data_IF_381382761095
#
_entry.id   IF_381382761095
#
_cell.length_a   1.000
_cell.length_b   1.000
_cell.length_c   1.000
_cell.angle_alpha   90.00
_cell.angle_beta   90.00
_cell.angle_gamma   90.00
#
_symmetry.space_group_name_H-M   'P 1'
#
loop_
_entity.id
_entity.type
_entity.pdbx_description
1 polymer ?
#
# COMPACT_ATOMS: atom_id res chain seq x y z
N UNK A 1 7.39 -19.85 8.20
CA UNK A 1 8.47 -18.55 9.63
C UNK A 1 7.74 -17.60 9.70
N UNK A 2 7.61 -16.93 8.86
CA UNK A 2 7.06 -15.53 8.63
C UNK A 2 5.48 -15.34 8.98
N UNK A 3 4.88 -16.30 9.20
CA UNK A 3 3.49 -16.24 10.05
C UNK A 3 3.43 -16.01 11.34
N UNK A 4 4.73 -16.65 11.84
CA UNK A 4 5.09 -16.17 13.41
C UNK A 4 5.98 -15.13 13.95
N UNK A 5 6.43 -14.73 13.27
CA UNK A 5 7.42 -13.55 12.98
C UNK A 5 6.88 -12.29 12.97
N UNK A 6 5.30 -12.40 12.21
CA UNK A 6 4.56 -11.32 11.93
C UNK A 6 3.56 -11.02 13.20
N UNK A 7 3.17 -12.51 13.95
CA UNK A 7 2.27 -12.39 14.92
C UNK A 7 3.40 -11.91 16.58
N UNK A 8 4.57 -12.10 16.66
CA UNK A 8 5.27 -11.60 17.27
C UNK A 8 5.52 -10.26 17.06
N UNK A 9 5.58 -9.43 16.16
CA UNK A 9 5.47 -8.23 16.09
C UNK A 9 4.84 -7.41 15.88
N UNK A 10 3.66 -7.96 15.64
CA UNK A 10 2.29 -7.28 16.01
C UNK A 10 2.11 -7.48 17.60
N UNK A 11 2.23 -8.20 18.24
CA UNK A 11 2.02 -8.17 19.64
C UNK A 11 3.04 -7.26 19.91
N UNK A 12 4.52 -7.06 19.54
CA UNK A 12 5.59 -5.58 19.75
C UNK A 12 4.83 -4.48 19.80
N UNK A 13 4.31 -4.71 18.62
CA UNK A 13 3.67 -2.94 17.95
C UNK A 13 2.26 -2.22 19.39
N UNK A 14 1.93 -3.79 19.82
CA UNK A 14 0.37 -3.40 20.63
C UNK A 14 0.79 -2.66 21.92
N UNK A 15 2.50 -3.67 22.21
CA UNK A 15 3.18 -3.19 23.88
C UNK A 15 3.72 -1.73 24.08
N UNK A 16 4.26 -1.23 22.85
CA UNK A 16 5.13 -0.57 22.73
C UNK A 16 5.01 0.19 21.28
N UNK A 17 3.68 1.10 21.55
CA UNK A 17 2.88 1.64 20.18
C UNK A 17 4.42 2.75 19.49
N UNK A 18 5.12 3.57 20.43
CA UNK A 18 6.08 4.56 20.28
C UNK A 18 7.37 3.87 19.96
N UNK A 19 7.45 2.27 19.57
CA UNK A 19 8.97 1.61 19.46
C UNK A 19 8.66 1.49 17.82
N UNK A 20 9.23 2.79 17.09
CA UNK A 20 9.24 3.20 15.25
C UNK A 20 10.20 1.98 15.07
N UNK A 21 10.98 1.13 16.05
CA UNK A 21 11.73 -0.51 15.15
C UNK A 21 10.76 -1.61 14.97
N UNK A 22 10.19 -1.04 16.29
CA UNK A 22 8.90 -2.13 16.04
C UNK A 22 8.18 -2.30 15.03
N UNK A 23 7.57 -1.10 14.36
CA UNK A 23 6.82 -0.49 13.31
C UNK A 23 7.70 -1.02 12.18
N UNK A 24 9.05 -0.88 11.93
CA UNK A 24 9.79 -0.61 10.59
C UNK A 24 10.11 -1.97 10.26
N UNK A 25 10.27 -3.19 11.47
CA UNK A 25 10.77 -5.12 11.09
C UNK A 25 9.01 -4.95 11.00
N UNK A 26 8.23 -4.77 11.48
CA UNK A 26 6.86 -5.42 11.10
C UNK A 26 6.30 -5.14 9.88
N UNK A 27 6.59 -3.80 9.44
CA UNK A 27 6.42 -3.63 7.91
C UNK A 27 7.15 -4.41 7.17
N UNK A 28 8.65 -4.36 7.42
CA UNK A 28 9.49 -5.58 6.55
C UNK A 28 9.00 -6.89 6.45
N UNK A 29 8.53 -7.80 7.79
CA UNK A 29 8.14 -8.84 7.82
C UNK A 29 7.00 -8.92 6.58
N UNK A 30 5.88 -7.95 6.81
CA UNK A 30 4.81 -8.06 5.52
C UNK A 30 5.11 -7.92 4.44
N UNK A 31 6.41 -7.26 4.06
CA UNK A 31 7.24 -6.79 2.47
C UNK A 31 7.47 -8.37 2.06
N UNK A 32 7.96 -8.76 3.21
CA UNK A 32 9.12 -10.11 2.86
C UNK A 32 7.88 -11.37 2.39
N UNK A 33 6.19 -11.12 3.33
CA UNK A 33 5.28 -11.96 2.62
C UNK A 33 4.34 -11.35 1.98
N UNK A 34 4.73 -10.61 0.90
CA UNK A 34 4.09 -9.74 -0.09
C UNK A 34 2.74 -9.26 0.34
N UNK A 35 2.81 -8.79 1.41
CA UNK A 35 1.84 -8.05 2.11
C UNK A 35 1.96 -6.86 1.87
N UNK A 36 2.01 -6.26 0.93
CA UNK A 36 2.41 -4.55 0.56
C UNK A 36 1.50 -3.68 1.01
N UNK A 37 0.22 -3.61 1.29
CA UNK A 37 -0.48 -2.48 1.96
C UNK A 37 -0.12 -2.60 3.64
N UNK A 38 -0.15 -3.73 4.07
CA UNK A 38 0.26 -3.62 5.19
C UNK A 38 1.72 -3.53 5.68
N UNK A 39 2.62 -3.60 4.66
CA UNK A 39 3.40 -3.43 5.05
C UNK A 39 4.25 -1.87 4.78
N UNK A 40 3.45 -1.02 3.93
CA UNK A 40 3.23 0.29 3.48
C UNK A 40 2.72 0.86 4.45
N UNK A 41 1.47 0.69 5.60
CA UNK A 41 0.73 0.66 6.79
C UNK A 41 1.93 1.15 7.33
N UNK A 42 2.58 -0.24 8.01
CA UNK A 42 3.77 -0.11 9.43
C UNK A 42 4.87 0.94 8.72
N UNK A 43 5.10 0.98 7.47
CA UNK A 43 6.19 2.37 7.21
C UNK A 43 5.88 3.49 7.80
N UNK A 44 4.51 3.82 6.93
CA UNK A 44 4.06 5.05 7.67
C UNK A 44 3.70 4.74 9.07
N UNK A 45 3.70 4.24 9.97
CA UNK A 45 3.66 4.66 11.32
C UNK A 45 4.86 4.36 11.68
N UNK A 46 5.46 4.08 11.67
CA UNK A 46 7.52 4.13 11.82
C UNK A 46 7.54 6.07 11.55
N UNK A 47 7.40 6.00 10.16
CA UNK A 47 7.67 7.82 9.71
C UNK A 47 7.07 8.66 10.77
N UNK A 48 5.51 8.16 11.19
CA UNK A 48 5.03 9.37 12.34
C UNK A 48 5.80 9.24 13.51
N UNK A 49 6.48 7.68 13.93
CA UNK A 49 6.43 7.76 15.32
C UNK A 49 7.91 8.27 15.66
N UNK A 50 8.79 8.08 14.35
CA UNK A 50 10.01 8.92 14.47
C UNK A 50 9.92 10.70 14.66
N UNK A 51 9.20 11.12 13.96
CA UNK A 51 9.06 12.78 13.72
C UNK A 51 8.78 12.81 15.23
N UNK A 52 7.89 12.25 15.58
CA UNK A 52 7.11 12.62 17.26
C UNK A 52 8.65 12.22 18.09
N UNK A 53 9.32 11.16 17.83
CA UNK A 53 10.43 10.88 19.08
C UNK A 53 11.24 11.72 19.10
N UNK A 54 11.72 12.84 17.72
CA UNK A 54 12.63 13.47 17.13
C UNK A 54 12.23 15.07 17.78
N UNK A 55 10.80 15.04 17.87
CA UNK A 55 9.56 16.54 18.32
C UNK A 55 9.68 16.40 19.88
N UNK A 56 9.78 14.85 20.78
CA UNK A 56 9.94 15.16 22.15
C UNK A 56 11.27 15.30 22.38
N UNK A 57 12.18 14.51 21.91
CA UNK A 57 13.97 15.43 22.10
C UNK A 57 14.16 16.91 21.97
N UNK A 58 13.72 17.14 21.05
CA UNK A 58 14.28 18.22 20.78
C UNK A 58 13.29 19.39 21.69
N UNK A 59 12.31 19.22 22.24
CA UNK A 59 11.21 19.77 23.34
C UNK A 59 12.18 19.94 24.27
N UNK A 60 12.67 18.27 25.00
CA UNK A 60 13.53 17.93 25.77
C UNK A 60 14.66 19.04 25.92
N UNK A 61 15.38 19.49 24.85
CA UNK A 61 16.50 19.75 25.10
C UNK A 61 16.10 21.74 24.93
N UNK A 62 15.02 21.83 24.84
CA UNK A 62 14.14 23.79 25.07
C UNK A 62 14.12 24.00 23.42
N UNK A 63 14.38 23.45 22.59
CA UNK A 63 14.29 23.52 21.24
C UNK A 63 12.66 23.65 20.92
N UNK A 64 12.22 24.54 21.65
CA UNK A 64 10.66 24.46 21.16
C UNK A 64 10.13 24.53 19.93
N UNK A 65 10.66 25.17 18.94
CA UNK A 65 10.67 26.13 18.07
C UNK A 65 10.69 25.19 16.87
N UNK A 66 11.89 24.03 16.96
CA UNK A 66 12.52 23.02 16.30
C UNK A 66 11.21 21.84 16.42
N UNK A 67 10.84 21.42 17.48
CA UNK A 67 10.17 20.37 18.07
C UNK A 67 9.16 20.41 17.49
N UNK A 68 8.05 21.98 17.33
CA UNK A 68 6.63 22.17 17.03
C UNK A 68 6.89 21.92 14.97
N UNK A 69 7.90 22.01 14.42
CA UNK A 69 7.86 21.83 13.10
C UNK A 69 8.04 20.25 12.79
N UNK A 70 8.86 19.13 13.75
CA UNK A 70 8.35 17.83 13.48
C UNK A 70 7.10 17.40 13.71
N UNK A 71 6.29 18.06 15.19
CA UNK A 71 5.19 17.62 15.44
C UNK A 71 4.22 18.30 14.35
N UNK A 72 4.46 18.78 13.67
CA UNK A 72 3.14 19.61 12.38
C UNK A 72 3.89 18.79 11.03
N UNK A 73 4.93 17.59 11.04
CA UNK A 73 5.38 17.20 9.97
C UNK A 73 4.28 15.40 10.07
N UNK A 74 4.50 14.92 11.63
CA UNK A 74 4.11 14.25 11.86
C UNK A 74 2.54 13.94 11.80
N UNK A 75 1.92 14.74 11.95
CA UNK A 75 0.11 14.97 11.59
C UNK A 75 0.27 15.38 10.30
N UNK A 76 0.85 16.14 9.61
CA UNK A 76 1.15 15.53 8.04
C UNK A 76 0.91 14.69 7.39
N UNK A 77 2.08 13.69 8.26
CA UNK A 77 2.22 12.54 7.48
C UNK A 77 1.04 10.89 7.84
N UNK A 78 0.26 11.47 8.75
CA UNK A 78 -0.60 10.72 9.33
C UNK A 78 -2.34 10.93 8.98
N UNK A 79 -2.31 12.37 8.44
CA UNK A 79 -2.96 12.69 7.51
C UNK A 79 -3.39 12.01 6.40
N UNK A 80 -1.91 12.35 5.68
CA UNK A 80 -1.39 11.33 4.27
C UNK A 80 -2.35 10.23 4.96
N UNK A 81 -1.95 9.20 5.64
CA UNK A 81 -2.31 7.96 5.82
C UNK A 81 -3.85 8.10 6.07
N UNK A 82 -4.97 8.99 6.88
CA UNK A 82 -6.33 8.93 6.20
C UNK A 82 -6.85 9.50 5.28
N UNK A 83 -6.03 9.66 3.98
CA UNK A 83 -6.20 10.16 2.85
C UNK A 83 -5.97 9.00 1.89
N UNK A 84 -4.76 8.20 2.41
CA UNK A 84 -4.92 6.80 1.53
C UNK A 84 -4.98 5.78 1.92
N UNK A 85 -6.07 5.64 3.04
CA UNK A 85 -6.37 4.28 3.98
C UNK A 85 -7.21 4.34 2.78
N UNK A 86 -7.27 2.94 1.80
CA UNK A 86 -8.65 2.86 1.02
C UNK A 86 -9.41 2.52 1.67
N UNK A 87 -10.65 3.46 1.52
CA UNK A 87 -12.01 3.16 2.13
C UNK A 87 -12.65 1.81 1.51
N UNK A 88 -11.63 0.49 2.09
CA UNK A 88 -11.92 -0.72 1.63
C UNK A 88 -13.05 -1.57 1.42
N UNK A 89 -14.05 -0.83 2.12
CA UNK A 89 -15.20 -1.23 1.73
C UNK A 89 -16.23 -0.74 0.60
N UNK A 90 -16.04 0.57 0.05
CA UNK A 90 -16.67 1.43 -0.84
C UNK A 90 -16.21 0.45 -2.32
N UNK A 91 -15.03 -0.42 -2.91
CA UNK A 91 -15.13 -0.45 -3.96
C UNK A 91 -16.13 -1.56 -4.49
N UNK A 92 -16.29 -2.51 -3.04
CA UNK A 92 -16.91 -3.66 -2.79
C UNK A 92 -18.35 -3.23 -2.91
N UNK A 93 -18.69 -2.21 -2.39
CA UNK A 93 -20.12 -1.49 -2.59
C UNK A 93 -20.58 -0.98 -3.63
N UNK A 94 -19.80 -0.50 -4.49
CA UNK A 94 -19.71 -0.12 -5.45
C UNK A 94 -20.40 -1.36 -6.50
N UNK A 95 -19.49 -1.85 -6.49
CA UNK A 95 -19.48 -3.18 -7.82
C UNK A 95 -20.70 -3.66 -7.25
N UNK A 96 -21.35 -3.80 -6.19
CA UNK A 96 -22.18 -4.15 -5.62
C UNK A 96 -23.65 -4.03 -5.94
N UNK A 97 -23.84 -2.89 -6.09
CA UNK A 97 -24.58 -1.43 -6.10
C UNK A 97 -24.58 -1.73 -7.98
N UNK A 98 -23.74 -1.83 -8.77
CA UNK A 98 -23.42 -1.72 -10.03
C UNK A 98 -24.24 -2.96 -10.15
N UNK A 99 -23.38 -3.99 -10.12
CA UNK A 99 -24.04 -5.50 -10.90
C UNK A 99 -25.71 -5.44 -10.30
N UNK A 100 -26.52 -5.41 -9.01
CA UNK A 100 -27.22 -5.23 -8.81
C UNK A 100 -28.32 -4.37 -9.58
N UNK A 101 -27.92 -3.37 -9.95
CA UNK A 101 -28.59 -2.35 -10.27
C UNK A 101 -28.77 -2.97 -12.17
N UNK A 102 -27.93 -3.87 -12.52
CA UNK A 102 -27.67 -4.66 -14.00
C UNK A 102 -28.87 -5.59 -13.93
N UNK A 103 -28.64 -6.34 -12.82
CA UNK A 103 -29.48 -7.62 -13.04
C UNK A 103 -30.96 -7.16 -12.48
N UNK A 104 -31.62 -6.00 -11.70
CA UNK A 104 -32.37 -5.66 -11.92
C UNK A 104 -33.46 -5.10 -13.23
N UNK A 105 -32.34 -4.47 -13.81
CA UNK A 105 -33.00 -3.87 -15.43
C UNK A 105 -33.12 -5.12 -16.03
N UNK A 106 -32.18 -6.00 -16.37
CA UNK A 106 -32.46 -6.90 -17.20
C UNK A 106 -33.33 -8.11 -16.86
N UNK A 107 -34.17 -8.42 -15.53
CA UNK A 107 -35.22 -8.67 -14.78
C UNK A 107 -36.65 -7.91 -16.06
N UNK A 108 -36.40 -6.85 -15.24
CA UNK A 108 -37.67 -5.83 -15.72
C UNK A 108 -37.67 -6.11 -17.57
N UNK A 109 -36.51 -5.68 -18.08
CA UNK A 109 -36.65 -5.94 -19.76
C UNK A 109 -37.31 -7.07 -20.18
N UNK A 110 -36.98 -8.72 -19.50
CA UNK A 110 -37.60 -9.98 -19.53
C UNK A 110 -38.59 -10.00 -19.62
N UNK A 111 -38.97 -9.78 -17.85
CA UNK A 111 -40.92 -9.27 -17.61
C UNK A 111 -41.84 -8.79 -18.95
N UNK A 112 -41.06 -7.69 -19.78
CA UNK A 112 -42.07 -6.37 -20.77
C UNK A 112 -42.07 -7.69 -21.99
N UNK A 113 -40.52 -8.16 -21.96
CA UNK A 113 -40.61 -9.09 -23.65
C UNK A 113 -40.97 -10.74 -23.46
N UNK A 114 -41.43 -10.90 -22.35
CA UNK A 114 -42.28 -12.40 -22.03
C UNK A 114 -42.94 -13.38 -22.84
N UNK A 115 -43.99 -12.13 -23.45
CA UNK A 115 -45.37 -12.86 -24.56
C UNK A 115 -44.62 -13.42 -25.85
N UNK A 116 -43.40 -12.78 -25.80
CA UNK A 116 -43.05 -13.05 -27.52
C UNK A 116 -42.09 -13.94 -27.65
N UNK A 117 -41.63 -14.99 -26.71
CA UNK A 117 -40.25 -15.46 -26.90
C UNK A 117 -39.81 -16.29 -25.78
N UNK A 118 -40.67 -17.22 -25.51
CA UNK A 118 -41.09 -18.23 -24.03
C UNK A 118 -39.67 -19.27 -24.51
N UNK A 119 -39.03 -19.51 -26.14
CA UNK A 119 -37.89 -20.56 -25.76
C UNK A 119 -36.92 -20.22 -26.20
N UNK A 120 -36.36 -18.91 -26.84
CA UNK A 120 -35.54 -18.39 -27.35
C UNK A 120 -34.27 -17.81 -26.71
N UNK A 121 -35.06 -16.39 -25.83
CA UNK A 121 -34.54 -15.39 -24.60
C UNK A 121 -33.65 -16.03 -23.77
N UNK A 122 -34.00 -17.44 -22.95
CA UNK A 122 -32.75 -17.83 -22.21
C UNK A 122 -31.57 -18.21 -22.57
N UNK A 123 -31.57 -18.77 -23.74
CA UNK A 123 -30.41 -19.18 -24.31
C UNK A 123 -29.71 -18.25 -25.04
N UNK A 124 -29.84 -17.36 -25.40
CA UNK A 124 -29.55 -16.11 -26.29
C UNK A 124 -28.68 -15.47 -25.09
N UNK A 125 -29.83 -15.18 -23.46
CA UNK A 125 -28.91 -14.39 -22.63
C UNK A 125 -28.06 -15.16 -21.59
N UNK A 126 -27.69 -16.39 -21.31
CA UNK A 126 -26.68 -17.12 -21.30
C UNK A 126 -25.57 -17.25 -22.08
N UNK A 127 -26.01 -17.17 -23.61
CA UNK A 127 -24.91 -16.99 -24.14
C UNK A 127 -24.01 -15.29 -24.35
N UNK A 128 -25.07 -14.67 -24.19
CA UNK A 128 -24.70 -13.07 -24.23
C UNK A 128 -23.70 -12.82 -22.79
N UNK A 129 -24.50 -13.34 -21.59
CA UNK A 129 -23.28 -13.08 -20.10
C UNK A 129 -21.99 -13.80 -20.43
N UNK A 130 -21.89 -14.80 -21.27
CA UNK A 130 -20.89 -15.79 -21.54
C UNK A 130 -20.11 -14.89 -21.96
N UNK A 131 -20.08 -14.21 -23.40
CA UNK A 131 -19.37 -13.53 -24.37
C UNK A 131 -19.38 -12.13 -23.54
N UNK A 132 -19.99 -11.35 -23.05
CA UNK A 132 -19.41 -10.16 -21.94
C UNK A 132 -18.40 -10.57 -21.15
N UNK A 133 -18.56 -12.09 -20.37
CA UNK A 133 -17.65 -12.36 -19.06
C UNK A 133 -16.14 -12.52 -20.15
N UNK A 134 -16.24 -13.09 -21.16
CA UNK A 134 -15.48 -13.74 -22.11
C UNK A 134 -14.53 -12.48 -22.40
N UNK A 135 -15.21 -11.14 -22.55
CA UNK A 135 -14.58 -10.10 -23.37
C UNK A 135 -13.52 -9.05 -21.75
N UNK A 136 -14.53 -9.39 -20.87
CA UNK A 136 -14.29 -8.75 -20.02
C UNK A 136 -13.02 -9.20 -19.01
N UNK A 137 -12.86 -10.64 -18.76
CA UNK A 137 -12.47 -11.66 -18.41
C UNK A 137 -10.91 -10.64 -18.74
N UNK A 138 -10.23 -10.83 -19.65
CA UNK A 138 -8.97 -10.53 -20.35
C UNK A 138 -8.52 -8.68 -20.13
N UNK A 139 -9.63 -7.98 -19.94
CA UNK A 139 -9.53 -6.55 -19.44
C UNK A 139 -9.36 -6.27 -18.14
N UNK A 140 -10.04 -7.46 -17.36
CA UNK A 140 -9.61 -7.61 -15.97
C UNK A 140 -8.48 -8.06 -15.62
N UNK A 141 -8.01 -8.72 -16.37
CA UNK A 141 -6.87 -9.28 -15.93
C UNK A 141 -5.53 -8.12 -16.63
N UNK A 142 -5.88 -8.03 -17.55
CA UNK A 142 -4.80 -6.75 -17.92
C UNK A 142 -4.74 -5.34 -17.13
N UNK A 143 -6.10 -5.34 -16.58
CA UNK A 143 -6.63 -3.66 -15.66
C UNK A 143 -5.42 -4.20 -14.22
N UNK A 144 -5.43 -5.51 -13.82
CA UNK A 144 -5.15 -5.87 -12.65
C UNK A 144 -3.53 -6.11 -12.54
N UNK A 145 -2.92 -6.31 -13.64
CA UNK A 145 -1.83 -6.34 -14.05
C UNK A 145 -1.01 -5.17 -14.47
N UNK A 146 -1.38 -4.40 -15.00
CA UNK A 146 -1.70 -2.87 -14.87
C UNK A 146 -1.10 -2.18 -14.08
N UNK A 147 -2.49 -2.63 -13.16
CA UNK A 147 -2.31 -1.71 -12.26
C UNK A 147 -1.32 -2.24 -11.24
N UNK A 148 -0.95 -3.43 -10.78
CA UNK A 148 0.34 -3.79 -10.33
C UNK A 148 1.70 -2.90 -10.83
N UNK A 149 1.80 -2.82 -11.77
CA UNK A 149 3.11 -2.21 -12.48
C UNK A 149 2.73 -0.67 -12.17
N UNK A 150 1.74 -0.37 -12.20
CA UNK A 150 1.79 1.06 -12.00
C UNK A 150 2.07 1.50 -9.97
N UNK A 151 1.57 0.45 -9.61
CA UNK A 151 1.71 0.89 -7.98
C UNK A 151 2.72 0.62 -7.86
N UNK A 152 3.70 -0.33 -8.42
CA UNK A 152 4.79 -0.28 -8.47
C UNK A 152 6.12 0.85 -8.68
N UNK A 153 5.87 1.26 -10.16
CA UNK A 153 6.42 2.53 -10.16
C UNK A 153 5.86 3.45 -9.40
N UNK A 154 5.08 4.00 -8.97
CA UNK A 154 4.49 4.80 -8.17
C UNK A 154 5.06 5.01 -6.60
N UNK A 155 4.73 3.98 -6.21
CA UNK A 155 5.74 3.24 -5.04
C UNK A 155 6.86 4.05 -4.87
N UNK A 156 8.08 3.22 -6.09
CA UNK A 156 9.30 3.74 -6.11
C UNK A 156 9.21 4.91 -6.59
N UNK A 157 8.57 6.30 -7.02
CA UNK A 157 8.84 7.36 -7.07
C UNK A 157 8.24 7.72 -5.63
N UNK A 158 7.51 7.32 -5.22
CA UNK A 158 7.21 8.35 -3.69
C UNK A 158 8.31 7.92 -3.05
N UNK A 159 8.64 6.58 -2.91
CA UNK A 159 9.82 6.08 -2.41
C UNK A 159 10.96 7.30 -2.18
N UNK A 160 11.22 7.13 -3.74
CA UNK A 160 12.24 8.42 -4.03
C UNK A 160 12.21 9.63 -3.73
N UNK A 161 11.09 10.40 -3.54
CA UNK A 161 10.67 11.07 -2.68
C UNK A 161 10.88 11.89 -1.54
N UNK A 162 10.57 10.70 -1.06
CA UNK A 162 10.70 10.29 0.51
C UNK A 162 12.34 10.68 0.97
N UNK A 163 13.01 9.68 0.47
CA UNK A 163 14.50 9.71 0.10
C UNK A 163 15.49 11.16 -0.24
N UNK A 164 14.76 11.57 -0.65
CA UNK A 164 15.17 13.12 -1.62
C UNK A 164 14.78 14.83 -0.84
N UNK A 165 13.78 14.19 0.09
CA UNK A 165 13.04 14.94 1.16
C UNK A 165 13.88 14.86 2.88
N UNK A 166 14.44 13.69 2.70
CA UNK A 166 15.10 13.20 4.30
C UNK A 166 16.23 13.85 3.82
N UNK A 167 16.96 13.59 2.53
CA UNK A 167 18.37 14.02 2.38
C UNK A 167 17.92 15.94 2.05
N UNK A 168 17.29 16.45 1.80
CA UNK A 168 17.62 17.54 2.00
C UNK A 168 17.00 18.46 3.47
N UNK A 169 16.33 17.76 4.05
CA UNK A 169 16.78 18.15 5.89
C UNK A 169 17.76 17.99 6.25
N UNK A 170 18.44 16.64 6.30
CA UNK A 170 19.61 16.24 6.23
C UNK A 170 20.48 17.41 6.05
N UNK A 171 21.14 17.59 4.68
CA UNK A 171 21.90 18.68 4.31
C UNK A 171 21.80 19.94 5.13
N UNK A 172 20.88 20.15 5.30
CA UNK A 172 20.08 21.41 6.42
C UNK A 172 20.69 21.23 7.65
N UNK A 173 20.90 20.69 8.08
CA UNK A 173 21.50 20.60 9.74
C UNK A 173 22.85 19.65 9.95
N UNK A 174 23.72 21.00 10.11
CA UNK A 174 25.23 20.70 10.59
C UNK A 174 25.19 20.24 12.02
N UNK A 175 24.21 19.31 12.60
CA UNK A 175 24.66 18.43 13.90
C UNK A 175 25.09 16.90 13.77
N UNK A 176 26.37 16.98 14.49
CA UNK A 176 27.16 15.52 13.97
C UNK A 176 26.27 14.28 14.23
N UNK A 177 25.71 14.02 15.82
CA UNK A 177 24.94 13.32 15.88
C UNK A 177 23.75 12.71 15.13
N UNK A 178 22.67 13.85 14.59
CA UNK A 178 21.63 13.60 13.34
C UNK A 178 22.33 12.79 12.66
N UNK A 179 23.80 13.54 11.84
CA UNK A 179 24.67 12.44 10.68
C UNK A 179 24.99 11.19 11.15
N UNK A 180 25.19 10.79 12.66
CA UNK A 180 25.27 9.62 12.47
C UNK A 180 24.33 8.26 12.91
N UNK A 181 23.08 8.96 12.96
CA UNK A 181 21.50 8.27 13.24
C UNK A 181 21.40 8.26 11.76
N UNK A 182 21.46 9.46 10.71
CA UNK A 182 21.51 9.11 9.51
C UNK A 182 22.28 8.45 8.43
N UNK A 183 23.63 8.09 9.26
CA UNK A 183 24.27 6.75 8.55
C UNK A 183 23.38 5.78 8.34
N UNK A 184 23.33 5.52 9.46
CA UNK A 184 22.51 3.93 10.10
C UNK A 184 20.95 4.06 9.61
N UNK A 185 20.38 4.92 8.67
CA UNK A 185 19.17 4.83 8.45
C UNK A 185 19.72 4.74 6.83
N UNK A 186 20.75 4.94 6.44
CA UNK A 186 21.13 5.42 4.46
C UNK A 186 21.86 3.78 4.54
N UNK A 187 22.69 3.49 5.36
CA UNK A 187 22.78 1.92 5.53
C UNK A 187 22.12 0.83 5.55
N UNK A 188 20.53 1.31 6.54
CA UNK A 188 19.58 0.25 6.40
C UNK A 188 18.76 0.31 5.41
N UNK A 189 18.81 1.33 4.90
CA UNK A 189 17.79 1.96 3.22
C UNK A 189 18.55 1.20 1.96
N UNK A 190 20.20 1.69 2.21
CA UNK A 190 20.92 0.71 0.81
C UNK A 190 20.47 -0.92 1.05
N UNK A 191 20.33 -1.28 1.93
CA UNK A 191 20.48 -3.08 2.05
C UNK A 191 18.97 -2.96 1.64
N UNK A 192 17.81 -2.15 2.24
CA UNK A 192 16.63 -2.87 2.23
C UNK A 192 16.28 -2.13 -0.45
N UNK A 193 16.79 -1.44 -0.13
CA UNK A 193 17.14 -1.64 -2.05
C UNK A 193 17.55 -2.34 -2.33
N UNK A 194 19.15 -2.59 -2.24
CA UNK A 194 19.33 -4.06 -2.66
C UNK A 194 18.71 -5.37 -2.33
N UNK A 195 18.12 -5.26 -1.70
CA UNK A 195 17.68 -7.06 -1.34
C UNK A 195 16.53 -6.58 -2.24
N UNK A 196 15.60 -5.51 -2.57
CA UNK A 196 14.60 -5.34 -3.68
C UNK A 196 14.98 -5.59 -4.73
N UNK A 197 16.02 -4.66 -5.27
CA UNK A 197 16.49 -5.16 -6.71
C UNK A 197 17.08 -6.78 -6.46
N UNK A 198 17.51 -7.65 -5.47
CA UNK A 198 17.95 -8.94 -5.85
C UNK A 198 16.90 -9.61 -5.92
N UNK A 199 15.59 -9.84 -5.19
CA UNK A 199 13.84 -10.02 -5.37
C UNK A 199 13.49 -9.95 -7.02
N UNK A 200 13.52 -8.80 -6.82
CA UNK A 200 13.17 -8.57 -8.29
C UNK A 200 14.13 -9.14 -9.69
N UNK A 201 15.33 -9.29 -9.24
CA UNK A 201 16.12 -10.49 -10.76
C UNK A 201 16.07 -11.51 -10.41
N UNK A 202 15.86 -12.04 -9.07
CA UNK A 202 15.37 -13.80 -8.90
C UNK A 202 14.24 -13.88 -9.54
N UNK A 203 12.97 -13.24 -9.50
CA UNK A 203 11.80 -13.11 -9.99
C UNK A 203 11.77 -12.97 -11.27
N UNK A 204 12.36 -12.16 -12.48
CA UNK A 204 12.38 -12.06 -13.86
C UNK A 204 13.08 -13.25 -14.13
N UNK A 205 14.01 -13.67 -13.45
CA UNK A 205 14.83 -14.96 -13.97
C UNK A 205 13.77 -16.11 -13.81
N UNK A 206 13.51 -16.26 -12.32
CA UNK A 206 12.25 -17.27 -12.29
C UNK A 206 11.26 -17.09 -13.43
N UNK A 207 10.98 -16.57 -13.93
CA UNK A 207 9.60 -16.07 -14.96
C UNK A 207 10.54 -16.37 -16.34
N UNK A 208 11.74 -16.22 -16.34
CA UNK A 208 11.95 -16.40 -18.14
C UNK A 208 12.39 -17.84 -17.96
N UNK A 209 12.79 -18.73 -17.34
CA UNK A 209 12.87 -20.57 -16.70
C UNK A 209 11.64 -20.76 -17.03
N UNK A 210 10.47 -20.29 -16.87
CA UNK A 210 9.52 -21.07 -16.91
C UNK A 210 8.79 -20.77 -17.53
N UNK A 211 8.96 -20.27 -19.36
CA UNK A 211 8.71 -20.38 -20.73
C UNK A 211 9.76 -21.62 -21.44
#
# INVERSE_FOLDING_TARGET
>A
MGSERIKNLEMKVKMTPTDFEAWYELGKAYHEEMEWLKAFDCFQHAEVVILENIGEELKRRGSIESAQVYFRRAQRAERRQLKLAPTGSNWLQTVLIVTGTIALFSTIILFILWPSFQFLIPLLILLFDLLVFMMLLPIAIVKHATSRKKTDEEFQLKLQLIENQINAIVNQEDIPEIQKFIQIGRLKQKRAKFAWERVRYEYSESFERGK
#
